data_IF_383445245998
#
_entry.id   IF_383445245998
#
_cell.length_a   1.000
_cell.length_b   1.000
_cell.length_c   1.000
_cell.angle_alpha   90.00
_cell.angle_beta   90.00
_cell.angle_gamma   90.00
#
_symmetry.space_group_name_H-M   'P 1'
#
loop_
_entity.id
_entity.type
_entity.pdbx_description
1 polymer ?
#
# COMPACT_ATOMS: atom_id res chain seq x y z
N UNK A 1 3.51 -7.41 0.35
CA UNK A 1 2.77 -6.80 -0.73
C UNK A 1 3.74 -5.38 -1.27
N UNK A 2 3.39 -5.06 -2.64
CA UNK A 2 3.86 -3.87 -2.52
C UNK A 2 2.81 -2.47 -1.97
N UNK A 3 3.78 -1.96 -1.58
CA UNK A 3 2.81 -0.51 -1.11
C UNK A 3 2.16 0.02 -2.39
N UNK A 4 1.85 -0.19 -3.51
CA UNK A 4 1.35 0.85 -4.22
C UNK A 4 2.92 1.68 -5.05
N UNK A 5 2.25 2.44 -6.43
CA UNK A 5 3.52 3.13 -7.37
C UNK A 5 3.96 4.39 -6.36
N UNK A 6 3.40 4.89 -6.08
CA UNK A 6 3.70 6.11 -4.81
C UNK A 6 4.65 5.49 -4.15
N UNK A 7 4.74 4.87 -2.58
CA UNK A 7 5.34 3.67 -1.74
C UNK A 7 6.55 3.22 -2.09
N UNK A 8 6.98 3.25 -3.40
CA UNK A 8 8.45 2.15 -3.62
C UNK A 8 9.34 3.01 -3.34
N UNK A 9 10.07 3.79 -3.31
CA UNK A 9 10.83 5.16 -2.64
C UNK A 9 11.04 4.66 -1.40
N UNK A 10 9.84 4.56 -0.43
CA UNK A 10 9.74 4.25 1.16
C UNK A 10 10.39 3.07 1.06
N UNK A 11 9.65 2.17 0.34
CA UNK A 11 9.86 0.88 0.16
C UNK A 11 11.57 0.15 0.10
N UNK A 12 12.78 1.09 -0.36
CA UNK A 12 13.38 0.94 -0.90
C UNK A 12 14.53 1.38 0.45
N UNK A 13 13.83 2.31 1.03
CA UNK A 13 14.06 2.33 2.38
C UNK A 13 14.00 2.06 3.58
N UNK A 14 13.75 0.77 3.19
CA UNK A 14 12.92 -0.29 4.33
C UNK A 14 12.06 -0.13 5.43
N UNK A 15 11.56 0.58 4.78
CA UNK A 15 9.96 1.22 5.29
C UNK A 15 8.68 -0.14 4.96
N UNK A 16 7.89 -0.78 6.07
CA UNK A 16 7.46 -1.85 5.99
C UNK A 16 5.72 -1.62 5.13
N UNK A 17 6.07 -2.07 4.02
CA UNK A 17 4.48 -1.99 3.41
C UNK A 17 3.84 -2.76 3.26
N UNK A 18 1.96 -2.73 3.28
CA UNK A 18 1.49 -3.08 2.80
C UNK A 18 0.30 -2.47 1.39
N UNK A 19 -0.08 -3.47 0.81
CA UNK A 19 -0.57 -3.48 -0.53
C UNK A 19 -2.21 -4.43 -0.67
N UNK A 20 -3.31 -3.83 -0.72
CA UNK A 20 -4.34 -4.57 -1.03
C UNK A 20 -4.94 -4.38 -3.10
N UNK A 21 -4.44 -6.13 -3.04
CA UNK A 21 -5.16 -6.24 -4.71
C UNK A 21 -6.32 -6.60 -4.43
N UNK A 22 -6.80 -4.99 -4.98
CA UNK A 22 -7.91 -5.17 -5.30
C UNK A 22 -8.31 -5.74 -7.08
N UNK A 23 -9.62 -6.32 -7.60
CA UNK A 23 -10.85 -6.15 -8.21
C UNK A 23 -10.02 -5.29 -9.50
N UNK A 24 -9.13 -5.21 -10.26
CA UNK A 24 -8.94 -4.20 -11.31
C UNK A 24 -9.72 -5.35 -12.53
N UNK A 25 -10.00 -5.77 -12.77
CA UNK A 25 -10.57 -6.58 -14.42
C UNK A 25 -10.90 -5.54 -15.07
N UNK A 26 -11.47 -4.63 -14.82
CA UNK A 26 -12.34 -3.66 -15.67
C UNK A 26 -11.17 -1.80 -15.64
N UNK A 27 -10.40 -2.43 -15.30
CA UNK A 27 -9.60 -0.94 -14.65
C UNK A 27 -9.03 -0.36 -16.28
N UNK A 28 -8.58 -0.87 -16.98
CA UNK A 28 -8.07 -0.84 -18.31
C UNK A 28 -9.20 -0.25 -19.56
N UNK A 29 -10.03 -0.61 -19.09
CA UNK A 29 -11.09 -0.42 -19.86
C UNK A 29 -11.46 1.10 -20.08
N UNK A 30 -11.10 1.47 -18.90
CA UNK A 30 -11.73 3.53 -18.81
C UNK A 30 -10.27 4.28 -18.30
N UNK A 31 -9.16 3.48 -17.72
CA UNK A 31 -8.11 4.07 -17.65
C UNK A 31 -7.49 5.33 -18.29
N UNK A 32 -7.36 6.33 -18.22
CA UNK A 32 -6.93 7.66 -18.89
C UNK A 32 -7.73 7.84 -20.71
N UNK A 33 -8.89 7.40 -19.98
CA UNK A 33 -9.78 8.16 -21.62
C UNK A 33 -10.69 9.01 -21.12
N UNK A 34 -11.65 9.39 -21.72
CA UNK A 34 -12.73 10.27 -21.46
C UNK A 34 -13.85 9.77 -20.46
N UNK A 35 -13.52 8.48 -20.75
CA UNK A 35 -14.59 7.35 -19.81
C UNK A 35 -14.74 7.10 -18.52
N UNK A 36 -13.80 7.69 -17.87
CA UNK A 36 -12.84 8.07 -16.73
C UNK A 36 -13.85 8.76 -15.73
N UNK A 37 -15.09 8.30 -15.52
CA UNK A 37 -15.84 9.57 -14.53
C UNK A 37 -17.16 8.44 -13.70
N UNK A 38 -17.68 9.31 -12.98
CA UNK A 38 -18.10 8.88 -11.27
C UNK A 38 -18.99 7.68 -11.49
N UNK A 39 -20.03 7.84 -12.54
CA UNK A 39 -21.03 6.49 -13.32
C UNK A 39 -20.23 5.31 -12.81
N UNK A 40 -19.16 5.12 -13.39
CA UNK A 40 -18.19 3.92 -13.45
C UNK A 40 -17.95 3.16 -12.33
N UNK A 41 -18.36 4.67 -10.85
CA UNK A 41 -17.87 3.88 -9.63
C UNK A 41 -19.20 3.06 -9.10
N UNK A 42 -18.59 2.21 -8.75
CA UNK A 42 -19.82 1.08 -7.55
C UNK A 42 -19.54 1.33 -6.38
N UNK A 43 -20.59 1.16 -5.94
CA UNK A 43 -20.21 2.06 -4.01
C UNK A 43 -20.57 1.03 -3.31
N UNK A 44 -20.74 -0.34 -3.75
CA UNK A 44 -19.84 -1.55 -2.90
C UNK A 44 -18.93 -1.83 -2.91
N UNK A 45 -18.29 -2.01 -4.39
CA UNK A 45 -16.28 -2.07 -4.66
C UNK A 45 -15.70 -1.19 -3.71
N UNK A 46 -16.60 -0.05 -3.55
CA UNK A 46 -15.67 1.47 -2.75
C UNK A 46 -15.91 1.23 -1.19
N UNK A 47 -16.65 0.85 -0.92
CA UNK A 47 -17.42 -0.03 0.79
C UNK A 47 -16.03 -0.71 1.14
N UNK A 48 -16.59 -1.93 0.11
CA UNK A 48 -15.46 -2.53 0.44
C UNK A 48 -14.13 -2.74 1.02
N UNK A 49 -13.90 -1.81 -0.53
CA UNK A 49 -11.78 -0.90 -0.17
C UNK A 49 -11.95 -0.19 1.10
N UNK A 50 -12.82 0.61 1.10
CA UNK A 50 -12.78 1.34 2.60
C UNK A 50 -12.80 0.90 3.68
N UNK A 51 -13.33 -0.72 3.93
CA UNK A 51 -13.34 -1.09 5.14
C UNK A 51 -12.26 -2.14 5.34
N UNK A 52 -11.61 -2.54 4.24
CA UNK A 52 -10.12 -3.17 4.23
C UNK A 52 -9.52 -2.23 4.78
N UNK A 53 -9.35 -0.80 4.20
CA UNK A 53 -8.01 -0.22 4.25
C UNK A 53 -8.36 0.12 6.33
N UNK A 54 -9.70 0.90 6.76
CA UNK A 54 -9.75 1.01 7.91
C UNK A 54 -9.47 -0.04 8.86
N UNK A 55 -10.05 -1.22 8.72
CA UNK A 55 -9.12 -2.27 9.31
C UNK A 55 -8.19 -2.69 9.11
N UNK A 56 -7.51 -2.14 8.08
CA UNK A 56 -5.91 -2.79 8.14
C UNK A 56 -5.28 -1.63 9.00
N UNK A 57 -5.48 -0.21 8.91
CA UNK A 57 -4.65 1.15 9.29
C UNK A 57 -4.82 0.62 10.87
N UNK A 58 -6.58 0.45 11.21
CA UNK A 58 -6.71 0.10 12.91
C UNK A 58 -5.68 -0.86 13.38
N UNK A 59 -5.63 -2.17 12.87
CA UNK A 59 -5.07 -2.83 13.76
C UNK A 59 -3.74 -3.04 13.58
N UNK A 60 -2.91 -2.41 12.55
CA UNK A 60 -1.33 -2.30 12.17
C UNK A 60 -1.04 -1.01 13.36
N UNK A 61 -2.06 -0.09 13.65
CA UNK A 61 -1.88 0.98 14.50
C UNK A 61 -2.02 0.27 16.13
N UNK A 62 -2.85 -0.43 16.29
CA UNK A 62 -2.79 -1.33 17.46
C UNK A 62 -1.95 -2.77 17.60
N UNK A 63 -0.97 -2.59 16.89
CA UNK A 63 -0.11 -4.18 16.20
C UNK A 63 0.25 -4.68 17.68
N UNK A 64 0.88 -5.46 18.61
CA UNK A 64 1.74 -5.56 19.67
C UNK A 64 3.02 -6.19 19.07
N UNK A 65 3.50 -5.84 18.51
CA UNK A 65 4.86 -6.07 17.25
C UNK A 65 5.15 -5.10 16.25
N UNK A 66 6.47 -4.81 16.00
CA UNK A 66 6.82 -4.00 15.12
C UNK A 66 6.79 -4.89 13.55
N UNK A 67 6.56 -4.23 12.63
CA UNK A 67 6.86 -4.71 11.63
C UNK A 67 7.79 -4.58 10.80
N UNK A 68 9.00 -4.60 11.49
CA UNK A 68 10.24 -4.29 10.68
C UNK A 68 11.17 -2.99 10.36
N UNK A 69 10.41 -1.59 10.37
CA UNK A 69 10.65 -0.70 9.63
C UNK A 69 11.16 -0.16 10.75
N UNK A 70 12.70 0.76 10.34
CA UNK A 70 12.96 2.21 10.80
C UNK A 70 14.23 1.86 11.37
N UNK A 71 14.66 1.94 13.06
CA UNK A 71 15.89 1.88 13.39
C UNK A 71 17.28 0.80 12.94
N UNK A 72 16.36 -0.47 13.27
CA UNK A 72 16.84 -1.80 12.94
C UNK A 72 17.85 -1.81 11.56
N UNK A 73 16.78 -1.40 10.54
CA UNK A 73 16.91 -1.50 9.07
C UNK A 73 18.23 -0.62 8.67
N UNK A 74 18.02 0.58 9.21
CA UNK A 74 19.42 1.51 9.49
C UNK A 74 20.86 1.17 10.12
N UNK A 75 20.60 0.17 10.64
CA UNK A 75 21.58 0.15 11.26
C UNK A 75 22.52 -1.09 10.39
N UNK A 76 21.49 -2.39 9.93
CA UNK A 76 22.07 -2.91 9.30
C UNK A 76 22.51 -2.61 7.64
N UNK A 77 22.24 -1.39 7.09
CA UNK A 77 21.93 -1.12 6.08
C UNK A 77 23.58 -0.10 6.22
N UNK A 78 23.85 0.40 7.48
CA UNK A 78 25.39 1.34 7.38
C UNK A 78 26.21 0.27 7.85
N UNK A 79 25.99 -0.67 8.09
CA UNK A 79 27.40 -1.81 8.02
C UNK A 79 27.17 -2.53 7.04
N UNK A 80 26.45 -2.45 5.99
CA UNK A 80 26.52 -2.68 4.34
C UNK A 80 27.34 -1.54 3.69
N UNK A 81 27.86 -0.72 4.42
CA UNK A 81 27.85 0.76 3.53
C UNK A 81 29.55 1.07 3.51
N UNK A 82 29.85 0.33 5.00
CA UNK A 82 30.95 0.48 5.36
C UNK A 82 31.97 -0.73 4.95
N UNK A 83 31.94 -1.63 3.97
CA UNK A 83 32.39 -2.73 3.68
C UNK A 83 32.78 -2.60 1.82
#
# INVERSE_FOLDING_TARGET
GNGGPDLIALGAEGVAMFGLALDGTDYFDLHHTANDTFDKVEAERLNQTATSFAMFAFLAANAPSSFGSGEPYLVEKAKQATH
#
